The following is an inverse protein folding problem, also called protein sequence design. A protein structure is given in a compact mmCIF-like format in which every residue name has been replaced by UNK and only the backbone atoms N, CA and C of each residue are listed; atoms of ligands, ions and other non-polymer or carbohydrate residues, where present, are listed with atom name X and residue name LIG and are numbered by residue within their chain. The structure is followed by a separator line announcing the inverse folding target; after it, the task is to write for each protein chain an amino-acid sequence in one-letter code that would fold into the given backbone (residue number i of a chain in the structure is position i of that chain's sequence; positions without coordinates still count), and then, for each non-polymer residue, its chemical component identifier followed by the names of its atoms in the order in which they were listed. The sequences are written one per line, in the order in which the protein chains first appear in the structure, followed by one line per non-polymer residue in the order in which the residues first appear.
data_IF_889875611892
#
_entry.id   IF_889875611892
#
_cell.length_a   1.000
_cell.length_b   1.000
_cell.length_c   1.000
_cell.angle_alpha   90.00
_cell.angle_beta   90.00
_cell.angle_gamma   90.00
#
_symmetry.space_group_name_H-M   'P 1'
#
loop_
_entity.id
_entity.type
_entity.pdbx_description
1 polymer ?
#
# COMPACT_ATOMS: atom_id res chain seq x y z
N UNK A 1 8.14 -5.47 -14.19
CA UNK A 1 6.94 -6.34 -14.86
C UNK A 1 6.77 -6.21 -16.33
N UNK A 2 6.60 -4.37 -16.00
CA UNK A 2 6.32 -4.32 -18.03
C UNK A 2 7.55 -4.50 -19.09
N UNK A 3 8.59 -3.73 -18.39
CA UNK A 3 9.99 -3.59 -19.00
C UNK A 3 10.43 -5.23 -19.54
N UNK A 4 9.96 -6.33 -18.51
CA UNK A 4 10.46 -7.86 -18.83
C UNK A 4 9.85 -8.58 -19.54
N UNK A 5 8.50 -8.14 -19.59
CA UNK A 5 7.17 -8.52 -20.30
C UNK A 5 7.40 -8.33 -22.20
N UNK A 6 7.03 -6.72 -22.13
CA UNK A 6 7.05 -5.81 -23.23
C UNK A 6 7.84 -4.70 -23.20
N UNK A 7 9.50 -5.28 -23.64
CA UNK A 7 10.48 -4.43 -23.76
C UNK A 7 10.30 -4.22 -24.91
N UNK A 8 10.85 -2.36 -23.90
CA UNK A 8 11.07 -1.58 -24.92
C UNK A 8 9.69 -0.66 -25.53
N UNK A 9 8.40 -1.55 -24.64
CA UNK A 9 7.10 -1.06 -25.84
C UNK A 9 6.34 0.26 -24.54
N UNK A 10 6.96 -0.27 -23.19
CA UNK A 10 5.90 0.08 -22.54
C UNK A 10 6.35 1.47 -21.22
N UNK A 11 6.45 2.27 -21.71
CA UNK A 11 7.01 3.29 -20.97
C UNK A 11 6.42 3.76 -19.29
N UNK A 12 7.12 3.27 -18.34
CA UNK A 12 6.38 3.56 -16.78
C UNK A 12 6.82 4.57 -15.69
N UNK A 13 5.60 6.02 -15.82
CA UNK A 13 6.25 6.74 -14.88
C UNK A 13 5.70 6.89 -13.51
N UNK A 14 6.07 6.90 -12.19
CA UNK A 14 5.61 6.84 -11.19
C UNK A 14 5.50 7.96 -10.63
N UNK A 15 4.24 8.80 -10.39
CA UNK A 15 3.62 9.70 -10.17
C UNK A 15 3.34 9.64 -8.27
N UNK A 16 3.43 10.65 -7.26
CA UNK A 16 2.97 10.99 -6.15
C UNK A 16 2.20 11.88 -6.69
N UNK A 17 0.35 11.28 -6.88
CA UNK A 17 -0.59 12.40 -7.88
C UNK A 17 -0.92 13.52 -6.41
N UNK A 18 -0.86 12.94 -5.72
CA UNK A 18 -1.54 14.12 -4.29
C UNK A 18 -0.45 14.94 -4.23
N UNK A 19 0.48 14.50 -4.16
CA UNK A 19 2.28 15.64 -3.99
C UNK A 19 1.88 16.40 -5.47
N UNK A 20 1.50 16.23 -5.79
CA UNK A 20 2.14 17.09 -7.10
C UNK A 20 0.54 17.47 -8.06
N UNK A 21 -0.12 16.97 -8.12
CA UNK A 21 -1.98 17.74 -8.40
C UNK A 21 -2.74 18.43 -7.41
N UNK A 22 -2.40 18.62 -5.84
CA UNK A 22 -3.35 19.07 -4.98
C UNK A 22 -2.50 19.85 -4.19
N UNK A 23 -3.24 20.93 -3.67
CA UNK A 23 -3.18 21.72 -2.71
C UNK A 23 -2.62 21.33 -1.41
N UNK A 24 -2.20 22.44 -0.67
CA UNK A 24 -1.87 22.32 0.77
C UNK A 24 -3.50 22.71 1.03
N UNK A 25 -3.38 21.43 2.81
CA UNK A 25 -3.26 20.52 3.26
C UNK A 25 -2.84 19.16 2.72
N UNK A 26 -3.62 18.60 1.48
CA UNK A 26 -3.85 17.26 0.77
C UNK A 26 -2.28 17.12 0.23
N UNK A 27 -1.98 17.94 -0.52
CA UNK A 27 -0.39 17.58 -0.83
C UNK A 27 0.59 17.01 0.03
N UNK A 28 -0.18 17.09 1.31
CA UNK A 28 0.94 16.67 2.51
C UNK A 28 0.45 15.33 3.33
N UNK A 29 -0.48 15.16 2.03
CA UNK A 29 -1.57 13.81 3.05
C UNK A 29 -0.38 12.63 3.29
N UNK A 30 0.44 12.22 2.44
CA UNK A 30 1.67 11.22 2.62
C UNK A 30 2.23 11.14 3.64
N UNK A 31 2.66 12.38 4.48
CA UNK A 31 3.10 12.30 5.75
C UNK A 31 2.41 13.11 6.86
N UNK A 32 1.34 13.16 6.58
CA UNK A 32 -0.13 13.84 7.35
C UNK A 32 -0.69 12.41 7.62
N UNK A 33 -1.08 11.40 6.97
CA UNK A 33 -1.54 10.25 7.11
C UNK A 33 -0.65 9.50 7.90
N UNK A 34 0.63 9.05 7.92
CA UNK A 34 1.38 8.81 8.91
C UNK A 34 1.65 9.41 10.46
N UNK A 35 1.17 10.26 10.05
CA UNK A 35 0.76 11.02 11.56
C UNK A 35 -0.70 10.95 12.25
N UNK A 36 -1.81 10.98 11.77
CA UNK A 36 -3.12 10.32 11.64
C UNK A 36 -3.17 9.28 11.85
N UNK A 37 -2.71 8.26 11.47
CA UNK A 37 -2.34 6.61 11.80
C UNK A 37 -2.30 6.30 13.75
N UNK A 38 -1.77 7.72 14.14
CA UNK A 38 -1.31 7.67 15.58
C UNK A 38 -2.78 8.35 16.09
N UNK A 39 -3.19 8.61 15.26
CA UNK A 39 -4.73 9.22 16.52
C UNK A 39 -5.91 7.69 15.56
N UNK A 40 -5.95 6.38 16.28
CA UNK A 40 -6.73 5.33 16.13
C UNK A 40 -8.75 6.17 16.09
N UNK A 41 -8.89 7.22 16.78
CA UNK A 41 -10.22 7.47 16.94
C UNK A 41 -10.62 8.16 15.75
N UNK A 42 -9.77 9.37 15.12
CA UNK A 42 -9.51 10.32 14.07
C UNK A 42 -9.75 9.22 12.36
N UNK A 43 -8.86 8.13 12.61
CA UNK A 43 -8.89 7.30 11.09
C UNK A 43 -10.27 6.38 11.58
N UNK A 44 -11.02 6.13 12.84
CA UNK A 44 -12.44 5.22 12.61
C UNK A 44 -13.24 6.45 12.58
N UNK A 45 -13.61 7.37 12.62
CA UNK A 45 -14.16 8.52 12.46
C UNK A 45 -14.45 9.08 11.08
N UNK A 46 -13.49 8.59 10.13
CA UNK A 46 -13.39 9.35 8.95
C UNK A 46 -13.87 7.77 8.15
N UNK A 47 -13.60 6.88 8.30
CA UNK A 47 -13.58 5.42 8.14
C UNK A 47 -15.22 5.34 8.27
N UNK A 48 -15.94 5.64 9.35
CA UNK A 48 -17.29 5.49 9.88
C UNK A 48 -18.21 6.57 9.28
N UNK A 49 -17.73 7.26 9.21
CA UNK A 49 -18.40 9.47 8.68
C UNK A 49 -18.74 8.82 7.63
N UNK A 50 -18.41 7.94 6.44
CA UNK A 50 -18.68 7.58 5.50
C UNK A 50 -19.64 5.96 5.09
N UNK A 51 -19.96 5.88 6.33
CA UNK A 51 -20.91 4.28 6.82
C UNK A 51 -22.27 4.82 5.75
N UNK A 52 -22.93 3.74 5.08
CA UNK A 52 -24.01 4.16 4.30
C UNK A 52 -24.43 4.75 3.24
N UNK A 53 -23.16 5.53 2.82
CA UNK A 53 -22.69 6.25 1.71
C UNK A 53 -22.61 5.07 -0.06
N UNK A 54 -23.61 5.19 -0.75
CA UNK A 54 -23.19 3.90 -1.82
C UNK A 54 -21.99 4.01 -2.84
N UNK A 55 -21.86 5.63 -2.93
CA UNK A 55 -20.28 5.41 -3.39
C UNK A 55 -19.80 6.34 -2.97
N UNK A 56 -18.12 6.56 -3.02
CA UNK A 56 -17.85 7.26 -2.71
C UNK A 56 -17.41 9.28 -3.06
N UNK A 57 -17.98 9.05 -4.34
CA UNK A 57 -17.95 10.42 -4.62
C UNK A 57 -19.36 11.34 -4.39
N UNK A 58 -20.45 10.37 -3.25
CA UNK A 58 -21.18 11.33 -3.00
C UNK A 58 -21.35 11.84 -1.38
N UNK A 59 -19.90 11.28 -0.92
CA UNK A 59 -19.51 12.11 0.50
C UNK A 59 -19.20 12.93 -0.01
N UNK A 60 -19.22 13.72 1.46
CA UNK A 60 -18.82 15.36 2.14
C UNK A 60 -17.43 15.22 1.66
N UNK A 61 -16.48 14.25 2.17
CA UNK A 61 -14.99 14.18 1.64
C UNK A 61 -14.73 14.56 0.84
N UNK A 62 -15.63 13.70 -0.41
CA UNK A 62 -14.90 13.59 -2.29
C UNK A 62 -15.61 14.96 -2.60
N UNK A 63 -16.52 15.18 -2.07
CA UNK A 63 -16.69 16.80 -2.75
C UNK A 63 -15.77 17.93 -2.13
N UNK A 64 -15.97 18.10 -0.97
CA UNK A 64 -14.39 18.78 -0.53
C UNK A 64 -13.22 18.60 -1.25
N UNK A 65 -12.56 17.40 -1.10
CA UNK A 65 -11.42 17.01 -2.11
C UNK A 65 -11.17 17.42 -3.18
N UNK A 66 -12.70 17.24 -3.90
CA UNK A 66 -12.56 17.69 -5.59
C UNK A 66 -12.74 19.05 -5.66
N UNK A 67 -13.38 19.44 -4.30
CA UNK A 67 -13.54 21.48 -4.88
C UNK A 67 -11.98 21.89 -4.36
N UNK A 68 -11.48 21.66 -3.53
CA UNK A 68 -10.27 22.24 -2.76
C UNK A 68 -9.06 21.89 -4.44
N UNK A 69 -9.09 21.09 -4.54
CA UNK A 69 -8.12 20.54 -5.95
C UNK A 69 -8.16 20.08 -7.47
N UNK A 70 -9.96 20.88 -7.73
CA UNK A 70 -9.96 21.09 -8.98
C UNK A 70 -8.94 21.44 -10.02
N UNK A 71 -8.49 22.67 -9.43
CA UNK A 71 -7.87 23.60 -10.78
C UNK A 71 -6.38 23.23 -11.04
N UNK A 72 -5.99 22.72 -9.78
CA UNK A 72 -4.58 22.02 -9.60
C UNK A 72 -4.25 20.55 -10.57
N UNK A 73 -5.41 19.43 -10.24
CA UNK A 73 -5.63 18.62 -11.16
C UNK A 73 -5.75 18.50 -11.97
N UNK A 74 -7.25 19.67 -12.73
CA UNK A 74 -7.31 19.85 -13.92
C UNK A 74 -6.00 20.21 -15.01
N UNK A 75 -5.03 21.02 -14.47
CA UNK A 75 -3.52 21.75 -14.67
C UNK A 75 -2.54 20.10 -15.02
N UNK A 76 -2.68 19.54 -13.94
CA UNK A 76 -1.72 18.49 -14.10
C UNK A 76 -2.41 17.35 -15.35
N UNK A 77 -3.44 16.87 -15.14
CA UNK A 77 -4.24 16.20 -16.11
C UNK A 77 -4.08 16.88 -17.72
N UNK A 78 -4.33 17.96 -17.72
CA UNK A 78 -4.07 18.85 -19.33
C UNK A 78 -2.64 18.38 -19.26
N UNK A 79 -1.48 18.86 -18.56
CA UNK A 79 -0.12 18.45 -18.88
C UNK A 79 0.22 16.76 -19.14
N UNK A 80 -0.33 15.77 -18.67
CA UNK A 80 -0.41 14.74 -18.75
C UNK A 80 -0.40 14.29 -19.88
N UNK A 81 -1.89 14.82 -20.44
CA UNK A 81 -2.21 14.31 -22.03
C UNK A 81 -1.46 14.70 -22.77
N UNK A 82 -0.72 16.06 -22.63
CA UNK A 82 -0.19 16.66 -24.05
C UNK A 82 1.47 16.06 -23.76
N UNK A 83 1.79 14.96 -22.80
CA UNK A 83 2.64 14.35 -22.43
C UNK A 83 3.12 12.95 -23.56
N UNK A 84 1.26 12.45 -23.73
CA UNK A 84 1.32 11.35 -24.80
C UNK A 84 0.47 10.21 -23.33
N UNK A 85 0.08 10.58 -22.47
CA UNK A 85 -0.39 9.55 -21.54
C UNK A 85 -1.25 8.51 -21.93
N UNK A 86 -1.30 7.34 -22.44
CA UNK A 86 -1.69 5.97 -22.55
C UNK A 86 -2.90 5.44 -21.70
N UNK A 87 -2.68 5.20 -20.47
CA UNK A 87 -3.32 4.61 -19.45
C UNK A 87 -2.66 5.02 -17.93
N UNK A 88 -3.81 4.84 -17.13
CA UNK A 88 -3.58 5.23 -15.82
C UNK A 88 -3.82 4.29 -15.40
N UNK A 89 -2.44 4.19 -14.07
CA UNK A 89 -3.04 3.09 -13.10
C UNK A 89 -3.05 3.63 -11.58
N UNK A 90 -3.99 3.69 -10.71
CA UNK A 90 -3.95 4.06 -9.61
C UNK A 90 -4.09 2.86 -8.83
N UNK A 91 -3.16 2.82 -7.96
CA UNK A 91 -3.42 2.37 -6.68
C UNK A 91 -3.04 2.79 -5.21
N UNK A 92 -4.11 3.57 -5.10
CA UNK A 92 -4.17 4.62 -4.08
C UNK A 92 -5.69 5.24 -4.34
N UNK A 93 -6.55 4.90 -2.90
CA UNK A 93 -7.45 4.74 -3.24
C UNK A 93 -8.68 6.28 -3.33
N UNK A 94 -7.80 7.25 -2.71
CA UNK A 94 -8.55 8.59 -3.22
C UNK A 94 -7.93 9.17 -4.85
N UNK A 95 -7.27 8.54 -5.47
CA UNK A 95 -6.62 9.32 -6.93
C UNK A 95 -7.29 8.91 -7.77
N UNK A 96 -8.06 7.64 -8.36
CA UNK A 96 -8.55 7.49 -9.73
C UNK A 96 -9.84 8.76 -9.18
N UNK A 97 -10.56 8.94 -8.09
CA UNK A 97 -11.37 9.81 -8.64
C UNK A 97 -11.44 11.01 -8.78
N UNK A 98 -10.49 11.61 -8.35
CA UNK A 98 -9.99 13.02 -9.02
C UNK A 98 -9.56 12.74 -9.95
N UNK A 99 -8.87 12.00 -10.49
CA UNK A 99 -8.74 11.49 -12.09
C UNK A 99 -9.69 11.41 -13.07
N UNK A 100 -10.68 10.45 -12.93
CA UNK A 100 -12.04 10.04 -13.46
C UNK A 100 -13.04 11.60 -13.80
N UNK A 101 -12.80 12.11 -12.41
CA UNK A 101 -13.46 13.97 -12.22
C UNK A 101 -12.79 14.58 -13.36
N UNK A 102 -11.45 14.74 -13.61
CA UNK A 102 -10.37 15.97 -14.07
C UNK A 102 -10.97 15.34 -15.67
N UNK A 103 -11.15 13.90 -16.28
CA UNK A 103 -11.44 13.29 -17.15
C UNK A 103 -13.02 13.92 -17.49
N UNK A 104 -14.14 13.58 -16.79
CA UNK A 104 -15.39 14.24 -17.31
C UNK A 104 -15.13 15.68 -17.17
N UNK A 105 -14.54 16.05 -16.78
CA UNK A 105 -14.36 17.96 -17.26
C UNK A 105 -13.65 18.18 -18.15
N UNK A 106 -12.70 17.40 -18.56
CA UNK A 106 -11.98 17.95 -19.64
C UNK A 106 -12.14 17.08 -21.17
N UNK A 107 -13.08 16.21 -20.79
CA UNK A 107 -13.60 15.35 -22.41
C UNK A 107 -14.98 15.48 -22.27
N UNK A 108 -15.94 15.69 -21.06
CA UNK A 108 -17.28 15.85 -20.77
C UNK A 108 -17.67 14.38 -21.91
N UNK A 109 -18.66 14.35 -22.83
CA UNK A 109 -19.39 12.99 -23.76
C UNK A 109 -18.35 12.54 -25.15
N UNK A 110 -17.16 13.38 -25.20
CA UNK A 110 -16.06 13.06 -26.30
C UNK A 110 -15.15 12.14 -25.72
N UNK A 111 -15.20 11.04 -26.93
CA UNK A 111 -14.68 9.85 -26.64
C UNK A 111 -12.73 10.21 -27.01
N UNK A 112 -12.09 8.96 -26.19
CA UNK A 112 -10.56 9.08 -26.69
C UNK A 112 -10.11 9.72 -25.16
N UNK A 113 -10.41 9.76 -24.29
CA UNK A 113 -9.68 9.42 -23.07
C UNK A 113 -8.77 8.62 -22.64
N UNK A 114 -7.62 8.78 -22.16
CA UNK A 114 -6.57 7.28 -21.24
C UNK A 114 -7.86 6.60 -20.64
N UNK A 115 -7.31 5.43 -20.56
CA UNK A 115 -8.10 4.74 -19.47
C UNK A 115 -7.64 4.64 -17.96
N UNK A 116 -8.36 4.75 -17.05
CA UNK A 116 -8.49 4.60 -16.02
C UNK A 116 -8.36 3.11 -15.04
N UNK A 117 -7.58 2.78 -14.68
CA UNK A 117 -7.23 1.61 -13.93
C UNK A 117 -7.36 1.22 -12.11
N UNK A 118 -8.16 0.91 -11.85
CA UNK A 118 -7.59 1.01 -10.52
C UNK A 118 -7.31 -0.36 -9.93
N UNK A 119 -6.20 -0.53 -9.20
CA UNK A 119 -5.71 -2.05 -7.85
C UNK A 119 -6.05 -1.74 -6.51
N UNK A 120 -6.60 -2.22 -6.15
CA UNK A 120 -6.83 -2.18 -5.17
C UNK A 120 -5.61 -2.96 -3.79
N UNK A 121 -5.05 -2.23 -3.27
CA UNK A 121 -3.98 -3.19 -2.01
C UNK A 121 -4.63 -3.47 -0.94
N UNK A 122 -5.89 -3.26 -0.79
CA UNK A 122 -6.69 -3.66 0.68
C UNK A 122 -7.14 -5.05 0.75
N UNK A 123 -6.25 -5.95 1.65
CA UNK A 123 -6.36 -7.31 1.49
C UNK A 123 -8.06 -7.96 2.49
N UNK A 124 -7.99 -7.13 3.46
CA UNK A 124 -9.08 -7.45 4.11
C UNK A 124 -10.62 -6.44 4.37
N UNK A 125 -10.51 -5.37 4.74
CA UNK A 125 -11.97 -4.77 4.26
C UNK A 125 -11.33 -3.41 3.65
N UNK A 126 -11.40 -3.55 2.58
CA UNK A 126 -11.31 -2.17 1.70
C UNK A 126 -12.62 -1.20 1.79
N UNK A 127 -11.75 0.24 1.83
CA UNK A 127 -12.49 1.15 1.99
C UNK A 127 -13.33 1.75 0.83
N UNK A 128 -14.76 2.04 0.95
CA UNK A 128 -15.58 2.63 0.14
C UNK A 128 -14.98 3.63 -1.21
N UNK A 129 -14.06 4.24 -0.69
CA UNK A 129 -13.27 5.31 -1.85
C UNK A 129 -12.22 4.57 -2.26
N UNK A 130 -12.59 3.06 -2.63
CA UNK A 130 -11.84 1.75 -3.88
C UNK A 130 -12.77 1.97 -4.61
N UNK A 131 -14.00 2.10 -4.52
CA UNK A 131 -14.90 1.97 -5.22
C UNK A 131 -15.37 2.77 -6.52
N UNK A 132 -14.93 2.93 -8.00
CA UNK A 132 -15.92 4.06 -8.76
C UNK A 132 -16.67 2.89 -9.79
N UNK A 133 -17.65 3.39 -9.88
CA UNK A 133 -18.43 2.53 -11.22
C UNK A 133 -17.71 3.04 -12.37
N UNK A 134 -16.76 4.29 -12.52
CA UNK A 134 -16.56 4.92 -13.62
C UNK A 134 -14.85 4.28 -13.89
N UNK A 135 -14.26 3.59 -13.39
CA UNK A 135 -13.26 3.02 -13.63
C UNK A 135 -13.38 2.19 -14.89
N UNK A 136 -12.63 2.03 -15.99
CA UNK A 136 -12.04 1.28 -16.71
C UNK A 136 -11.92 0.13 -16.50
N UNK A 137 -11.09 -0.44 -15.30
CA UNK A 137 -10.88 -2.29 -15.05
C UNK A 137 -10.66 -1.60 -13.30
N UNK A 138 -11.10 -2.11 -12.51
CA UNK A 138 -10.95 -2.39 -11.10
C UNK A 138 -10.15 -3.83 -10.71
N UNK A 139 -8.87 -4.16 -10.47
CA UNK A 139 -8.34 -5.36 -9.74
C UNK A 139 -8.32 -5.21 -8.16
N UNK A 140 -8.93 -6.44 -8.16
CA UNK A 140 -9.34 -6.96 -6.70
C UNK A 140 -8.36 -8.08 -6.67
N UNK A 141 -7.92 -8.49 -4.93
CA UNK A 141 -7.35 -8.91 -4.34
C UNK A 141 -7.89 -9.97 -3.83
N UNK A 142 -9.62 -10.33 -3.98
CA UNK A 142 -10.20 -11.02 -3.26
C UNK A 142 -11.50 -11.51 -3.68
N UNK A 143 -12.18 -12.33 -3.44
CA UNK A 143 -13.63 -12.27 -4.07
C UNK A 143 -14.09 -11.23 -2.93
N UNK A 144 -13.66 -11.43 -1.85
CA UNK A 144 -14.87 -10.42 -0.73
C UNK A 144 -14.66 -9.08 -1.47
N UNK A 145 -13.30 -8.89 -1.79
CA UNK A 145 -13.35 -7.43 -2.51
C UNK A 145 -14.04 -6.94 -3.50
N UNK A 146 -14.14 -7.91 -4.62
CA UNK A 146 -15.40 -8.70 -5.98
C UNK A 146 -16.54 -8.16 -5.52
N UNK A 147 -17.28 -9.17 -4.37
CA UNK A 147 -18.27 -8.83 -4.05
C UNK A 147 -18.48 -6.91 -2.87
N UNK A 148 -17.46 -6.47 -2.30
CA UNK A 148 -18.20 -5.37 -1.75
C UNK A 148 -18.08 -4.07 -3.28
N UNK A 149 -17.17 -4.41 -3.90
CA UNK A 149 -17.09 -3.41 -5.24
C UNK A 149 -18.45 -3.94 -6.22
N UNK A 150 -18.69 -5.12 -6.43
CA UNK A 150 -20.26 -5.04 -7.15
C UNK A 150 -21.40 -4.55 -5.84
N UNK A 151 -21.26 -4.74 -4.88
CA UNK A 151 -22.36 -3.77 -3.68
C UNK A 151 -22.20 -2.20 -3.67
N UNK A 152 -20.91 -1.63 -4.25
CA UNK A 152 -20.90 -0.58 -4.57
C UNK A 152 -20.84 -0.16 -6.12
N UNK A 153 -21.73 -0.71 -6.61
CA UNK A 153 -22.22 -0.38 -8.13
C UNK A 153 -21.16 -0.60 -8.83
N UNK A 154 -19.79 -0.69 -8.51
CA UNK A 154 -19.00 -1.35 -10.11
C UNK A 154 -19.38 -2.13 -10.91
N UNK A 155 -19.27 -2.50 -11.87
CA UNK A 155 -20.10 -3.26 -13.15
C UNK A 155 -19.44 -4.04 -13.30
N UNK A 156 -19.80 -5.35 -13.23
CA UNK A 156 -18.81 -6.94 -12.50
C UNK A 156 -18.12 -7.12 -13.74
N UNK A 157 -18.66 -6.88 -15.33
CA UNK A 157 -17.57 -6.60 -16.12
C UNK A 157 -15.93 -5.94 -16.37
N UNK A 158 -15.97 -5.08 -15.49
CA UNK A 158 -14.94 -3.89 -15.22
C UNK A 158 -14.01 -4.83 -14.35
N UNK A 159 -14.69 -5.52 -13.22
CA UNK A 159 -14.26 -6.14 -11.99
C UNK A 159 -13.42 -7.21 -12.34
N UNK A 160 -11.85 -7.67 -12.25
CA UNK A 160 -11.03 -8.44 -12.60
C UNK A 160 -10.48 -8.59 -10.76
N UNK A 161 -10.62 -10.16 -10.75
CA UNK A 161 -10.14 -10.78 -9.63
C UNK A 161 -8.88 -11.45 -10.00
N UNK A 162 -7.18 -10.78 -9.67
CA UNK A 162 -6.38 -11.08 -9.98
C UNK A 162 -4.75 -11.32 -9.00
N UNK A 163 -5.69 -11.27 -7.43
CA UNK A 163 -4.62 -11.08 -6.53
C UNK A 163 -4.12 -9.75 -6.19
N UNK A 164 -3.37 -9.63 -5.08
CA UNK A 164 -2.61 -8.97 -4.92
C UNK A 164 -1.36 -8.55 -5.72
N UNK A 165 -0.65 -7.56 -6.46
CA UNK A 165 0.50 -7.68 -6.86
C UNK A 165 1.47 -7.25 -6.23
N UNK A 166 2.59 -8.59 -6.39
CA UNK A 166 3.37 -9.16 -5.57
C UNK A 166 4.78 -8.74 -6.49
N UNK A 167 6.14 -7.60 -5.70
CA UNK A 167 7.18 -8.13 -6.84
C UNK A 167 7.61 -9.26 -7.02
N UNK A 168 8.23 -9.78 -8.10
CA UNK A 168 8.45 -11.14 -8.33
C UNK A 168 9.01 -11.84 -7.81
N UNK A 169 10.50 -11.47 -7.07
CA UNK A 169 11.11 -11.98 -5.97
C UNK A 169 10.49 -12.67 -4.80
N UNK A 170 9.48 -12.23 -4.55
CA UNK A 170 8.65 -12.46 -3.49
C UNK A 170 7.98 -13.51 -3.50
N UNK A 171 7.54 -14.32 -5.17
CA UNK A 171 7.19 -15.65 -5.37
C UNK A 171 8.09 -16.62 -6.35
N UNK A 172 8.63 -15.77 -6.67
CA UNK A 172 10.03 -16.98 -7.47
C UNK A 172 10.86 -17.33 -6.16
N UNK A 173 10.55 -18.58 -5.31
CA UNK A 173 11.30 -18.79 -4.85
C UNK A 173 12.66 -18.62 -5.10
N UNK A 174 14.06 -19.16 -4.33
CA UNK A 174 15.79 -18.37 -4.58
C UNK A 174 15.81 -19.94 -4.29
N UNK A 175 16.51 -20.76 -5.23
CA UNK A 175 17.11 -21.65 -4.68
C UNK A 175 17.96 -21.96 -3.70
N UNK A 176 18.06 -21.31 -3.09
CA UNK A 176 19.86 -21.09 -2.00
C UNK A 176 18.92 -19.96 -1.03
N UNK A 177 18.89 -20.84 0.49
CA UNK A 177 17.83 -20.27 1.23
C UNK A 177 19.51 -20.11 2.56
N UNK A 178 20.63 -20.97 2.55
CA UNK A 178 21.72 -20.91 2.97
C UNK A 178 22.90 -19.90 2.50
N UNK A 179 23.08 -19.89 1.73
CA UNK A 179 23.52 -18.41 0.86
C UNK A 179 23.56 -17.24 1.15
N UNK A 180 21.60 -17.03 1.36
CA UNK A 180 21.18 -15.32 1.92
C UNK A 180 21.13 -15.95 3.51
N UNK A 181 20.77 -16.93 4.17
CA UNK A 181 21.43 -16.25 5.91
C UNK A 181 22.67 -15.80 5.30
N UNK A 182 23.42 -16.66 5.25
CA UNK A 182 24.97 -16.53 5.43
C UNK A 182 25.31 -14.60 5.21
N UNK A 183 24.96 -14.13 3.36
CA UNK A 183 24.95 -13.00 3.19
C UNK A 183 24.22 -11.85 4.25
N UNK A 184 22.84 -12.17 4.79
CA UNK A 184 22.24 -11.27 5.47
C UNK A 184 22.84 -11.59 7.36
N UNK A 185 23.83 -11.69 6.96
CA UNK A 185 24.18 -12.60 8.48
C UNK A 185 23.51 -12.87 9.92
N UNK A 186 22.47 -13.90 9.20
CA UNK A 186 21.23 -13.91 10.26
C UNK A 186 21.89 -15.29 11.39
N UNK A 187 23.26 -15.73 10.84
CA UNK A 187 23.43 -16.83 11.80
C UNK A 187 22.76 -17.70 12.84
N UNK A 188 21.84 -17.86 12.03
CA UNK A 188 20.27 -18.84 12.27
C UNK A 188 20.56 -20.51 12.71
N UNK A 189 20.23 -21.00 13.60
CA UNK A 189 20.45 -22.27 14.05
C UNK A 189 19.82 -23.33 12.82
N UNK A 190 20.34 -24.25 12.52
CA UNK A 190 19.83 -25.29 12.18
C UNK A 190 18.45 -26.28 12.66
N UNK A 191 17.70 -26.08 12.10
CA UNK A 191 16.20 -27.25 12.79
C UNK A 191 15.35 -26.50 13.91
N UNK A 192 16.00 -25.11 13.81
CA UNK A 192 15.15 -23.77 14.64
C UNK A 192 13.96 -23.58 14.49
N UNK A 193 12.85 -22.95 15.04
CA UNK A 193 11.98 -22.78 14.81
C UNK A 193 11.68 -20.47 15.08
N UNK A 194 11.76 -19.88 13.84
CA UNK A 194 11.95 -18.67 13.74
C UNK A 194 10.79 -18.03 13.68
N UNK A 195 10.63 -17.25 14.69
CA UNK A 195 9.79 -15.90 14.39
C UNK A 195 10.20 -14.79 14.23
N UNK A 196 9.76 -14.47 13.07
CA UNK A 196 9.63 -12.83 12.07
C UNK A 196 8.67 -12.02 12.58
N UNK A 197 9.37 -11.17 13.08
CA UNK A 197 8.59 -9.99 13.41
C UNK A 197 9.07 -8.70 12.55
N UNK A 198 7.95 -7.92 11.94
CA UNK A 198 8.16 -6.84 11.35
C UNK A 198 6.58 -5.73 11.44
N UNK A 199 6.89 -4.61 11.15
CA UNK A 199 6.08 -3.17 11.49
C UNK A 199 6.06 -2.82 10.19
N UNK A 200 5.83 -3.33 8.76
CA UNK A 200 5.96 -2.88 7.83
C UNK A 200 7.40 -1.73 7.32
N UNK A 201 7.44 -0.82 6.42
CA UNK A 201 8.48 -0.06 5.60
C UNK A 201 9.39 0.81 6.78
N UNK A 202 8.30 1.22 7.14
CA UNK A 202 8.50 2.58 8.73
C UNK A 202 8.96 1.82 9.58
N UNK A 203 8.41 0.25 10.03
CA UNK A 203 8.77 -0.30 11.32
C UNK A 203 7.74 0.37 12.48
N UNK A 204 6.54 0.58 11.97
CA UNK A 204 5.42 1.03 13.04
C UNK A 204 5.11 0.23 14.51
N UNK A 205 4.39 0.92 15.07
CA UNK A 205 3.75 0.07 16.78
C UNK A 205 4.73 -0.25 17.55
N UNK A 206 4.64 -0.21 18.21
CA UNK A 206 4.95 -0.98 19.62
C UNK A 206 6.09 -2.43 19.26
N UNK A 207 6.80 -1.84 18.28
CA UNK A 207 7.95 -3.15 17.96
C UNK A 207 8.96 -4.03 18.64
N UNK A 208 9.50 -2.52 19.27
CA UNK A 208 10.30 -2.69 20.53
C UNK A 208 9.95 -3.36 21.66
N UNK A 209 8.53 -3.61 22.39
CA UNK A 209 7.83 -4.04 23.50
C UNK A 209 7.28 -5.11 23.29
N UNK A 210 6.85 -5.85 21.60
CA UNK A 210 6.52 -6.86 21.65
C UNK A 210 7.77 -7.50 21.03
N UNK A 211 8.93 -7.40 20.66
CA UNK A 211 10.20 -8.10 20.20
C UNK A 211 10.77 -8.89 21.51
N UNK A 212 10.82 -7.60 22.53
CA UNK A 212 11.47 -8.15 23.67
C UNK A 212 9.80 -9.42 24.82
N UNK A 213 8.81 -9.02 24.81
CA UNK A 213 7.63 -10.02 25.17
C UNK A 213 7.90 -11.17 24.22
N UNK A 214 8.05 -11.39 22.80
CA UNK A 214 8.06 -12.50 22.19
C UNK A 214 9.99 -13.24 22.68
N UNK A 215 10.56 -12.60 22.84
CA UNK A 215 12.14 -12.91 23.33
C UNK A 215 11.90 -13.11 24.84
N UNK A 216 10.94 -12.97 25.90
CA UNK A 216 10.65 -13.25 27.07
C UNK A 216 10.10 -14.81 27.20
N UNK A 217 9.00 -15.06 25.69
CA UNK A 217 8.91 -16.58 26.01
C UNK A 217 9.42 -17.23 25.16
N UNK A 218 10.66 -17.01 24.01
CA UNK A 218 11.23 -17.71 23.25
C UNK A 218 12.66 -18.19 24.05
N UNK A 219 12.70 -17.27 25.11
CA UNK A 219 13.84 -18.08 25.98
C UNK A 219 13.99 -19.34 27.05
N UNK A 220 12.31 -19.57 26.76
CA UNK A 220 12.14 -20.98 27.59
C UNK A 220 12.25 -21.84 26.60
N UNK A 221 12.43 -21.56 25.34
CA UNK A 221 12.44 -22.89 24.36
C UNK A 221 14.21 -22.14 23.60
N UNK A 222 14.75 -23.88 23.89
CA UNK A 222 16.18 -23.72 23.17
C UNK A 222 16.32 -23.53 21.93
N UNK A 223 15.00 -23.66 20.99
CA UNK A 223 14.66 -23.83 19.21
C UNK A 223 14.63 -23.01 19.11
N UNK A 224 14.16 -21.86 20.14
CA UNK A 224 13.39 -20.23 19.90
C UNK A 224 14.02 -18.84 18.91
N UNK A 225 14.36 -18.78 17.62
CA UNK A 225 14.50 -17.59 16.93
C UNK A 225 14.08 -16.65 16.95
N UNK A 226 14.06 -15.13 16.94
CA UNK A 226 13.62 -14.04 16.59
C UNK A 226 14.83 -13.47 15.85
N UNK A 227 13.98 -12.91 15.00
CA UNK A 227 14.04 -11.96 13.24
C UNK A 227 13.45 -10.67 13.59
N UNK A 228 13.57 -9.41 13.78
CA UNK A 228 13.13 -8.27 13.68
C UNK A 228 13.70 -7.33 12.51
N UNK A 229 12.51 -7.58 11.76
CA UNK A 229 12.93 -6.22 10.62
C UNK A 229 12.80 -4.93 10.89
N UNK A 230 13.18 -3.88 11.70
CA UNK A 230 13.11 -2.58 11.73
C UNK A 230 12.26 -1.48 10.51
N UNK A 231 12.36 -1.98 9.66
CA UNK A 231 12.55 -1.38 8.08
C UNK A 231 13.50 0.35 8.10
N UNK A 232 13.05 0.62 7.93
CA UNK A 232 13.50 2.64 8.49
C UNK A 232 13.73 2.70 10.05
N UNK A 233 12.98 2.20 10.92
CA UNK A 233 13.02 3.09 12.31
C UNK A 233 14.06 2.61 12.80
N UNK A 234 15.09 3.47 12.61
CA UNK A 234 16.54 3.16 13.07
C UNK A 234 16.66 3.45 14.71
N UNK A 235 15.94 3.94 15.59
CA UNK A 235 15.92 3.79 16.72
C UNK A 235 15.31 3.03 17.49
N UNK A 236 14.21 2.23 16.88
CA UNK A 236 14.30 1.06 17.57
C UNK A 236 14.98 -0.15 16.97
N UNK A 237 15.98 0.31 15.87
CA UNK A 237 17.10 -0.74 15.65
C UNK A 237 17.99 -0.63 16.50
N UNK A 238 18.54 0.45 16.72
CA UNK A 238 19.59 1.04 18.26
C UNK A 238 19.03 0.16 19.45
N UNK A 239 18.07 0.24 19.79
CA UNK A 239 16.93 -0.13 20.81
C UNK A 239 17.55 -1.46 20.99
N UNK A 240 17.02 -2.13 19.97
CA UNK A 240 17.36 -3.73 20.08
C UNK A 240 18.63 -4.56 19.65
N UNK A 241 19.51 -3.41 19.26
CA UNK A 241 20.80 -4.01 19.12
C UNK A 241 21.59 -3.77 20.83
N UNK A 242 20.83 -2.77 21.54
CA UNK A 242 21.26 -2.89 22.79
C UNK A 242 20.77 -3.50 24.15
N UNK A 243 19.82 -3.97 23.62
CA UNK A 243 18.97 -5.09 24.46
C UNK A 243 19.49 -6.16 24.54
N UNK A 244 19.66 -6.42 25.86
CA UNK A 244 20.68 -8.01 26.42
C UNK A 244 19.72 -9.06 26.21
N UNK A 245 19.60 -8.97 25.11
CA UNK A 245 19.46 -10.95 24.96
C UNK A 245 19.98 -11.69 25.79
N UNK A 246 19.31 -12.77 25.68
CA UNK A 246 19.53 -14.12 26.44
C UNK A 246 20.35 -14.87 25.29
N UNK A 247 21.42 -14.84 25.63
CA UNK A 247 22.31 -15.99 24.60
C UNK A 247 21.90 -17.11 24.66
N UNK A 248 21.86 -17.75 23.52
CA UNK A 248 21.44 -19.49 22.96
C UNK A 248 22.59 -20.26 24.23
N UNK A 249 22.39 -20.73 24.42
CA UNK A 249 23.60 -21.69 25.59
C UNK A 249 24.33 -22.25 24.27
N UNK A 250 25.23 -21.73 23.87
CA UNK A 250 26.58 -23.15 22.87
C UNK A 250 26.95 -22.43 22.09
N UNK A 251 27.95 -21.83 22.14
CA UNK A 251 28.94 -21.48 20.77
C UNK A 251 28.56 -20.48 20.03
N UNK A 252 28.65 -19.04 19.80
CA UNK A 252 29.35 -17.98 18.73
C UNK A 252 28.70 -17.98 17.86
N UNK A 253 28.29 -16.74 17.70
CA UNK A 253 27.73 -16.36 16.77
C UNK A 253 26.88 -15.00 16.71
N UNK A 254 28.22 -13.62 16.71
CA UNK A 254 27.01 -12.68 16.35
C UNK A 254 26.17 -12.36 15.83
#
# INVERSE_FOLDING_TARGET
AFEKQYPGQVVVSQVDFLRVATVWPCSSFPEAYFALGKLPSVYKTLYEAETGSKTWRTTRTHQMLWYLNRQTVLAHLTDLLESGVDLIVSVHPLVHHLVVNGFDEIFGDTPGRPPVVTVVTDLGSAHLSWFDPKVDGLFVPSEAIRRLAVLHEVPAPTIHLCGLPLREAFWRGTADSDARQDKLHLGMASESRVVLLMGGGEGFGNLYEVAVAIAAVLSRNPLGQLVVVCGRNKAVKDYLDEYPWAELGGSQGR
#
